data_IF_919391554224
#
_entry.id   IF_919391554224
#
_cell.length_a   1.000
_cell.length_b   1.000
_cell.length_c   1.000
_cell.angle_alpha   90.00
_cell.angle_beta   90.00
_cell.angle_gamma   90.00
#
_symmetry.space_group_name_H-M   'P 1'
#
loop_
_entity.id
_entity.type
_entity.pdbx_description
1 polymer ?
#
# COMPACT_ATOMS: atom_id res chain seq x y z
N UNK A 1 -39.49 -15.29 -61.20
CA UNK A 1 -39.10 -16.89 -61.22
C UNK A 1 -37.98 -16.98 -60.66
N UNK A 2 -37.75 -17.83 -59.36
CA UNK A 2 -36.51 -18.68 -58.96
C UNK A 2 -35.24 -18.77 -59.39
N UNK A 3 -34.21 -18.29 -59.20
CA UNK A 3 -33.44 -19.96 -58.22
C UNK A 3 -32.61 -19.10 -57.09
N UNK A 4 -32.49 -19.40 -56.17
CA UNK A 4 -31.73 -19.48 -54.97
C UNK A 4 -30.20 -20.06 -55.21
N UNK A 5 -28.88 -19.03 -55.04
CA UNK A 5 -27.61 -19.47 -54.10
C UNK A 5 -27.79 -19.37 -52.87
N UNK A 6 -27.23 -20.43 -52.30
CA UNK A 6 -26.38 -20.15 -51.05
C UNK A 6 -25.28 -20.58 -51.26
N UNK A 7 -24.25 -20.22 -50.39
CA UNK A 7 -23.09 -19.87 -49.11
C UNK A 7 -22.47 -18.72 -49.30
N UNK A 8 -21.44 -18.83 -48.04
CA UNK A 8 -20.12 -18.63 -47.35
C UNK A 8 -19.25 -16.97 -47.65
N UNK A 9 -19.14 -16.10 -47.06
CA UNK A 9 -18.84 -15.77 -45.33
C UNK A 9 -19.03 -14.64 -44.80
N UNK A 10 -19.66 -14.92 -43.25
CA UNK A 10 -18.55 -14.87 -42.07
C UNK A 10 -17.87 -13.99 -42.15
N UNK A 11 -17.17 -13.71 -40.70
CA UNK A 11 -16.15 -12.67 -40.08
C UNK A 11 -15.75 -11.09 -41.18
N UNK A 12 -16.38 -10.19 -40.08
CA UNK A 12 -16.03 -9.09 -39.52
C UNK A 12 -16.25 -9.13 -38.25
N UNK A 13 -15.92 -9.74 -37.64
CA UNK A 13 -15.90 -9.53 -35.89
C UNK A 13 -14.33 -9.85 -35.77
N UNK A 14 -12.98 -9.60 -35.68
CA UNK A 14 -12.42 -9.61 -35.04
C UNK A 14 -11.09 -9.06 -35.02
N UNK A 15 -11.14 -7.06 -34.92
CA UNK A 15 -9.33 -7.37 -34.08
C UNK A 15 -9.61 -5.77 -33.59
N UNK A 16 -10.68 -5.62 -32.41
CA UNK A 16 -10.48 -5.37 -31.15
C UNK A 16 -9.76 -6.21 -30.08
N UNK A 17 -8.56 -6.77 -30.52
CA UNK A 17 -7.94 -7.56 -30.03
C UNK A 17 -6.76 -7.04 -29.38
N UNK A 18 -7.27 -7.04 -27.75
CA UNK A 18 -6.74 -6.48 -26.75
C UNK A 18 -5.94 -5.18 -26.72
N UNK A 19 -6.53 -3.55 -26.29
CA UNK A 19 -5.47 -3.44 -25.21
C UNK A 19 -5.21 -4.44 -24.06
N UNK A 20 -4.50 -5.37 -24.36
CA UNK A 20 -4.35 -6.11 -23.41
C UNK A 20 -3.49 -5.51 -22.17
N UNK A 21 -4.19 -5.20 -21.20
CA UNK A 21 -3.89 -4.76 -19.89
C UNK A 21 -3.08 -4.81 -20.02
N UNK A 22 -1.86 -4.05 -20.09
CA UNK A 22 -0.02 -4.44 -19.40
C UNK A 22 -0.01 -4.13 -17.67
N UNK A 23 0.28 -5.01 -17.02
CA UNK A 23 0.52 -4.96 -16.14
C UNK A 23 1.83 -4.60 -15.69
N UNK A 24 1.94 -3.76 -14.51
CA UNK A 24 3.13 -2.49 -14.72
C UNK A 24 4.22 -3.70 -13.36
N UNK A 25 5.47 -3.64 -13.50
CA UNK A 25 6.08 -3.58 -12.47
C UNK A 25 7.10 -2.12 -12.24
N UNK A 26 7.75 -2.31 -10.77
CA UNK A 26 8.48 -1.36 -10.64
C UNK A 26 9.27 -1.49 -9.38
N UNK A 27 10.32 -0.83 -9.38
CA UNK A 27 10.96 -1.03 -7.83
C UNK A 27 10.51 0.18 -6.44
N UNK A 28 10.98 -0.09 -5.47
CA UNK A 28 10.54 0.78 -4.16
C UNK A 28 12.13 0.73 -3.43
N UNK A 29 12.29 2.11 -3.13
CA UNK A 29 13.47 1.91 -1.83
C UNK A 29 12.67 2.91 -0.62
N UNK A 30 12.60 2.35 0.05
CA UNK A 30 12.10 2.58 1.90
C UNK A 30 13.14 2.63 2.63
N UNK A 31 13.20 4.37 2.98
CA UNK A 31 14.12 4.31 4.27
C UNK A 31 13.49 4.85 5.59
N UNK A 32 14.27 4.66 6.39
CA UNK A 32 13.33 5.09 7.48
C UNK A 32 14.19 5.18 8.65
N UNK A 33 14.39 6.85 9.19
CA UNK A 33 15.13 7.46 9.90
C UNK A 33 14.47 7.90 11.05
N UNK A 34 15.74 8.13 12.07
CA UNK A 34 15.36 8.79 13.14
C UNK A 34 15.82 10.33 13.50
N UNK A 35 14.90 10.90 12.80
CA UNK A 35 15.92 12.34 12.96
C UNK A 35 16.58 12.12 11.42
N UNK A 36 17.90 12.81 11.39
CA UNK A 36 18.90 12.66 10.41
C UNK A 36 19.51 11.05 10.19
N UNK A 37 19.28 10.31 10.98
CA UNK A 37 20.09 8.89 11.17
C UNK A 37 19.39 7.73 10.23
N UNK A 38 19.89 7.53 9.32
CA UNK A 38 19.06 6.27 8.86
C UNK A 38 19.01 5.16 10.15
N UNK A 39 17.98 4.53 9.84
CA UNK A 39 18.18 3.22 11.01
C UNK A 39 17.59 1.77 10.10
N UNK A 40 17.03 1.84 9.28
CA UNK A 40 16.85 0.66 8.47
C UNK A 40 16.25 1.58 7.13
N UNK A 41 16.12 0.57 6.14
CA UNK A 41 15.92 0.55 4.78
C UNK A 41 15.32 -0.92 4.28
N UNK A 42 14.63 -0.49 3.38
CA UNK A 42 13.89 -1.82 2.51
C UNK A 42 14.00 -1.42 0.65
N UNK A 43 14.28 -2.72 0.51
CA UNK A 43 14.31 -2.63 -1.24
C UNK A 43 13.05 -3.91 -1.49
N UNK A 44 12.36 -2.79 -2.64
CA UNK A 44 11.15 -4.10 -2.77
C UNK A 44 11.40 -4.16 -4.81
N UNK A 45 10.78 -4.92 -5.13
CA UNK A 45 9.90 -5.24 -6.83
C UNK A 45 8.49 -5.90 -6.36
N UNK A 46 8.37 -4.81 -7.18
CA UNK A 46 6.63 -4.28 -7.28
C UNK A 46 5.70 -4.99 -8.42
N UNK A 47 4.89 -5.48 -8.13
CA UNK A 47 3.90 -6.09 -10.03
C UNK A 47 2.59 -6.00 -10.02
N UNK A 48 1.89 -5.63 -10.36
CA UNK A 48 0.50 -5.40 -10.61
C UNK A 48 -0.05 -5.68 -11.30
N UNK A 49 -1.02 -6.55 -12.14
CA UNK A 49 -1.95 -6.82 -13.31
C UNK A 49 -3.33 -7.01 -12.38
N UNK A 50 -4.70 -6.41 -13.36
CA UNK A 50 -5.62 -7.60 -13.12
C UNK A 50 -6.44 -7.04 -11.33
N UNK A 51 -5.56 -6.02 -10.78
CA UNK A 51 -5.85 -5.73 -9.22
C UNK A 51 -4.91 -6.70 -8.31
N UNK A 52 -4.61 -7.48 -8.84
CA UNK A 52 -3.73 -8.25 -8.16
C UNK A 52 -2.08 -7.28 -7.86
N UNK A 53 -1.90 -7.67 -6.91
CA UNK A 53 -0.48 -7.04 -6.55
C UNK A 53 0.72 -7.76 -5.72
N UNK A 54 1.80 -7.99 -5.98
CA UNK A 54 3.10 -8.84 -5.68
C UNK A 54 4.15 -7.92 -5.18
N UNK A 55 4.30 -7.87 -3.73
CA UNK A 55 6.02 -7.15 -3.88
C UNK A 55 7.08 -8.27 -3.28
N UNK A 56 8.22 -8.32 -3.62
CA UNK A 56 9.27 -9.09 -3.32
C UNK A 56 9.92 -8.28 -2.58
N UNK A 57 10.76 -8.93 -1.14
CA UNK A 57 11.28 -8.10 -0.31
C UNK A 57 12.75 -8.21 -1.01
N UNK A 58 13.69 -7.74 -1.45
CA UNK A 58 15.14 -8.05 -1.79
C UNK A 58 15.66 -7.92 -0.96
N UNK A 59 15.48 -6.50 -0.74
CA UNK A 59 17.06 -6.35 0.52
C UNK A 59 16.65 -5.58 1.32
N UNK A 60 17.18 -6.10 2.56
CA UNK A 60 16.99 -5.08 4.05
C UNK A 60 17.54 -4.75 4.93
N UNK A 61 17.75 -3.42 5.72
CA UNK A 61 18.66 -3.36 6.42
C UNK A 61 18.66 -3.83 7.90
N UNK A 62 17.77 -3.87 8.47
CA UNK A 62 17.67 -4.57 9.90
C UNK A 62 16.11 -5.04 9.64
N UNK A 63 16.16 -6.24 10.68
CA UNK A 63 14.68 -6.79 11.37
C UNK A 63 13.91 -7.07 10.33
N UNK A 64 14.29 -8.96 9.79
CA UNK A 64 12.84 -9.72 9.52
C UNK A 64 11.95 -9.58 10.85
N UNK A 65 10.37 -9.08 10.29
CA UNK A 65 9.74 -9.40 10.72
C UNK A 65 8.92 -10.79 10.46
N UNK A 66 7.42 -11.43 11.23
CA UNK A 66 6.90 -12.35 10.62
C UNK A 66 6.42 -12.05 9.24
N UNK A 67 6.22 -11.24 8.63
CA UNK A 67 5.27 -10.32 7.98
C UNK A 67 6.06 -10.09 6.44
N UNK A 68 7.38 -9.70 6.92
CA UNK A 68 8.70 -9.56 5.50
C UNK A 68 9.80 -9.98 5.79
N UNK A 69 10.58 -10.22 5.21
CA UNK A 69 11.73 -11.14 5.18
C UNK A 69 12.38 -10.86 3.81
N UNK A 70 13.95 -10.82 3.71
CA UNK A 70 14.35 -10.55 2.47
C UNK A 70 14.15 -11.94 2.02
N UNK A 71 13.85 -11.98 0.71
CA UNK A 71 13.71 -13.19 -0.18
C UNK A 71 12.20 -13.90 -0.19
N UNK A 72 11.64 -13.00 1.14
CA UNK A 72 9.69 -13.36 0.95
C UNK A 72 9.50 -12.43 0.09
N UNK A 73 8.12 -12.77 0.08
CA UNK A 73 6.98 -11.58 -0.81
C UNK A 73 5.14 -11.69 -0.11
N UNK A 74 4.96 -10.43 -0.02
CA UNK A 74 2.81 -10.84 -0.03
C UNK A 74 2.90 -10.59 -1.61
N UNK A 75 1.51 -11.18 -1.75
CA UNK A 75 0.62 -11.31 -2.72
C UNK A 75 -0.95 -10.47 -1.97
N UNK A 76 -1.22 -9.67 -2.83
CA UNK A 76 -2.57 -9.44 -2.91
C UNK A 76 -3.33 -9.55 -3.81
N UNK A 77 -4.40 -10.47 -3.35
CA UNK A 77 -5.44 -10.84 -4.41
C UNK A 77 -6.97 -10.28 -4.58
N UNK A 78 -6.97 -9.53 -5.15
CA UNK A 78 -8.30 -8.42 -5.59
C UNK A 78 -10.10 -9.32 -5.26
N UNK A 79 -9.53 -10.78 -6.22
CA UNK A 79 -10.89 -11.38 -6.57
C UNK A 79 -11.34 -12.15 -5.07
N UNK A 80 -10.18 -12.47 -4.02
CA UNK A 80 -10.51 -13.01 -2.99
C UNK A 80 -10.11 -11.78 -1.93
N UNK A 81 -10.08 -11.04 -1.94
CA UNK A 81 -9.36 -9.90 -0.54
C UNK A 81 -8.98 -10.33 -0.20
N UNK A 82 -7.34 -11.22 -0.23
CA UNK A 82 -6.69 -11.62 0.86
C UNK A 82 -5.07 -11.54 0.65
N UNK A 83 -4.35 -11.10 1.51
CA UNK A 83 -3.43 -11.32 1.92
C UNK A 83 -2.48 -12.24 1.81
N UNK A 84 -1.41 -12.81 0.84
CA UNK A 84 -0.77 -14.13 1.43
C UNK A 84 0.82 -13.49 1.10
N UNK A 85 1.44 -13.94 2.72
CA UNK A 85 2.92 -13.55 2.60
C UNK A 85 3.47 -15.07 2.58
N UNK A 86 4.41 -15.27 1.88
CA UNK A 86 5.23 -16.12 1.35
C UNK A 86 6.45 -16.31 1.53
N UNK A 87 6.96 -17.50 2.34
CA UNK A 87 8.34 -17.64 2.59
C UNK A 87 9.13 -18.89 1.65
N UNK A 88 10.00 -18.38 0.40
CA UNK A 88 10.28 -19.49 -0.79
C UNK A 88 11.19 -20.30 0.17
N UNK A 89 12.03 -19.61 0.83
CA UNK A 89 13.16 -21.11 2.01
C UNK A 89 12.69 -21.81 2.73
N UNK A 90 11.56 -21.53 2.97
CA UNK A 90 10.63 -22.58 4.08
C UNK A 90 9.60 -23.18 3.59
N UNK A 91 9.21 -22.98 1.96
CA UNK A 91 8.63 -23.38 1.18
C UNK A 91 6.96 -23.39 2.37
N UNK A 92 7.13 -22.47 2.94
CA UNK A 92 5.44 -21.74 3.49
C UNK A 92 5.39 -20.79 3.48
N UNK A 93 3.73 -20.57 3.73
CA UNK A 93 2.32 -19.33 3.34
C UNK A 93 1.70 -19.61 4.35
N UNK A 94 1.30 -18.02 4.84
CA UNK A 94 0.52 -17.73 5.35
C UNK A 94 -0.57 -16.81 4.50
N UNK A 95 -2.22 -17.47 4.96
CA UNK A 95 -3.22 -16.21 4.37
C UNK A 95 -3.90 -16.05 5.50
N UNK A 96 -3.62 -14.11 5.09
CA UNK A 96 -4.54 -13.42 6.25
C UNK A 96 -5.81 -12.90 5.05
N UNK A 97 -6.90 -13.38 5.43
CA UNK A 97 -8.45 -12.48 5.04
C UNK A 97 -8.42 -11.43 5.40
N UNK A 98 -9.05 -10.01 4.80
CA UNK A 98 -8.88 -8.60 5.06
C UNK A 98 -9.50 -8.36 6.22
N UNK A 99 -10.98 -9.02 5.93
CA UNK A 99 -11.91 -9.02 6.34
C UNK A 99 -11.91 -10.10 8.31
N UNK A 100 -10.77 -11.04 8.34
CA UNK A 100 -10.18 -11.17 9.66
C UNK A 100 -9.15 -10.41 10.08
N UNK A 101 -8.80 -9.70 9.44
CA UNK A 101 -7.90 -8.57 9.70
C UNK A 101 -9.13 -7.47 10.65
N UNK A 102 -9.54 -7.20 9.74
CA UNK A 102 -10.50 -6.19 10.70
C UNK A 102 -10.88 -6.55 11.66
N UNK A 103 -11.94 -7.62 11.68
CA UNK A 103 -12.44 -8.48 12.67
C UNK A 103 -11.41 -8.14 14.09
N UNK A 104 -9.64 -8.64 13.84
CA UNK A 104 -8.65 -8.70 14.90
C UNK A 104 -9.03 -6.95 15.16
N UNK A 105 -8.87 -6.08 14.33
CA UNK A 105 -8.90 -4.57 14.49
C UNK A 105 -9.82 -4.25 15.37
N UNK A 106 -11.00 -4.56 15.15
CA UNK A 106 -12.56 -4.59 15.78
C UNK A 106 -12.51 -5.57 17.54
N UNK A 107 -11.51 -6.46 17.81
CA UNK A 107 -11.45 -7.26 18.98
C UNK A 107 -10.53 -6.43 19.83
N UNK A 108 -8.91 -5.88 18.93
CA UNK A 108 -8.27 -5.54 19.57
C UNK A 108 -8.79 -3.75 20.25
N UNK A 109 -9.50 -3.35 19.35
CA UNK A 109 -10.24 -1.77 19.80
C UNK A 109 -11.04 -1.83 21.00
N UNK A 110 -11.31 -3.17 21.73
CA UNK A 110 -12.27 -3.50 22.48
C UNK A 110 -11.00 -3.29 24.15
N UNK A 111 -9.98 -3.55 23.57
CA UNK A 111 -8.76 -3.67 24.64
C UNK A 111 -8.09 -2.53 24.81
N UNK A 112 -8.33 -1.25 23.22
CA UNK A 112 -7.55 -0.15 23.57
C UNK A 112 -8.29 0.96 23.28
N UNK A 113 -8.81 1.63 23.85
CA UNK A 113 -9.54 3.14 23.28
C UNK A 113 -8.26 3.97 23.31
N UNK A 114 -8.49 4.46 22.00
CA UNK A 114 -7.58 5.78 21.02
C UNK A 114 -8.64 6.40 21.06
N UNK A 115 -8.55 7.81 21.73
CA UNK A 115 -9.51 8.87 21.11
C UNK A 115 -8.20 10.24 20.35
N UNK A 116 -8.85 10.66 19.62
CA UNK A 116 -8.43 11.84 18.75
C UNK A 116 -9.02 12.15 18.91
N UNK A 117 -8.44 13.55 19.36
CA UNK A 117 -9.15 15.00 18.87
C UNK A 117 -8.23 16.48 18.55
N UNK A 118 -8.67 17.41 17.84
CA UNK A 118 -8.19 18.53 17.28
C UNK A 118 -7.62 17.55 15.86
N UNK A 119 -8.32 17.02 15.23
CA UNK A 119 -7.89 16.68 13.45
C UNK A 119 -7.93 17.61 12.56
N UNK A 120 -7.17 17.94 12.46
CA UNK A 120 -6.32 18.97 10.86
C UNK A 120 -5.31 18.30 9.98
N UNK A 121 -6.56 18.35 8.77
CA UNK A 121 -5.34 17.90 7.45
C UNK A 121 -5.87 19.00 6.57
N UNK A 122 -4.15 19.33 5.97
CA UNK A 122 -4.28 20.45 4.91
C UNK A 122 -3.71 19.84 4.10
N UNK A 123 -4.14 20.34 2.54
CA UNK A 123 -3.69 19.72 1.31
C UNK A 123 -2.85 21.11 0.55
N UNK A 124 -2.06 21.74 0.13
CA UNK A 124 -1.16 22.57 -0.57
C UNK A 124 -0.72 22.26 -1.99
N UNK A 125 -0.68 22.44 -3.09
CA UNK A 125 0.46 21.73 -4.26
C UNK A 125 1.26 23.46 -3.92
N UNK A 126 3.03 22.75 -3.96
CA UNK A 126 3.59 23.49 -4.55
C UNK A 126 4.24 23.53 -5.84
N UNK A 127 5.18 23.75 -6.24
CA UNK A 127 5.81 23.68 -7.79
C UNK A 127 5.66 22.47 -8.22
N UNK A 128 5.55 21.80 -9.38
CA UNK A 128 5.33 20.81 -9.96
C UNK A 128 7.61 20.67 -10.41
N UNK A 129 7.48 19.21 -10.02
CA UNK A 129 8.97 18.58 -10.72
C UNK A 129 8.61 17.70 -10.98
N UNK A 130 10.14 17.45 -12.26
CA UNK A 130 10.54 16.28 -13.02
C UNK A 130 11.28 15.20 -12.24
N UNK A 131 10.41 13.79 -11.90
CA UNK A 131 10.97 12.92 -11.35
C UNK A 131 11.51 11.90 -12.72
N UNK A 132 12.74 11.84 -13.39
CA UNK A 132 13.48 10.90 -14.56
C UNK A 132 12.37 11.08 -15.33
N UNK A 133 11.52 10.72 -16.54
CA UNK A 133 10.60 11.14 -17.46
C UNK A 133 9.49 12.20 -17.26
N UNK A 134 8.99 11.59 -15.79
CA UNK A 134 7.53 11.98 -15.77
C UNK A 134 7.52 13.32 -15.05
N UNK A 135 6.05 14.13 -15.62
CA UNK A 135 6.26 14.98 -14.73
C UNK A 135 5.51 15.02 -13.62
N UNK A 136 5.61 15.21 -12.23
CA UNK A 136 5.04 15.27 -11.32
C UNK A 136 4.60 16.51 -10.56
N UNK A 137 2.89 16.36 -9.99
CA UNK A 137 2.58 17.35 -8.94
C UNK A 137 3.65 17.44 -7.62
N UNK A 138 3.82 18.00 -7.19
CA UNK A 138 4.05 18.01 -5.68
C UNK A 138 3.37 18.64 -4.79
N UNK A 139 3.03 18.16 -3.83
CA UNK A 139 2.01 18.35 -2.89
C UNK A 139 2.58 18.03 -1.40
N UNK A 140 1.97 19.02 -0.52
CA UNK A 140 2.14 19.12 1.11
C UNK A 140 1.27 18.65 1.93
N UNK A 141 1.20 17.91 2.37
CA UNK A 141 -0.03 17.31 3.57
C UNK A 141 0.47 17.28 4.82
N UNK A 142 -0.28 18.78 5.53
CA UNK A 142 -0.22 18.80 7.06
C UNK A 142 -1.20 17.97 7.66
N UNK A 143 -0.76 17.16 8.21
CA UNK A 143 -1.56 16.83 9.18
C UNK A 143 -1.37 16.86 10.79
N UNK A 144 -2.14 17.31 11.73
CA UNK A 144 -2.19 17.55 13.03
C UNK A 144 -3.10 16.84 14.13
N UNK A 145 -2.96 16.60 15.55
CA UNK A 145 -4.17 15.83 16.17
C UNK A 145 -3.29 15.51 17.23
N UNK A 146 -4.39 15.44 18.34
CA UNK A 146 -4.31 14.70 19.85
C UNK A 146 -4.38 13.44 19.73
N UNK A 147 -3.73 12.34 20.76
CA UNK A 147 -4.14 10.90 20.56
C UNK A 147 -3.90 10.89 21.95
N UNK A 148 -4.74 10.38 22.04
CA UNK A 148 -4.67 9.68 23.50
C UNK A 148 -5.33 8.06 23.41
N UNK A 149 -4.07 7.23 24.26
CA UNK A 149 -4.14 5.84 24.07
C UNK A 149 -4.49 5.34 25.56
N UNK A 150 -5.61 4.64 25.95
CA UNK A 150 -5.69 3.83 27.11
C UNK A 150 -5.38 2.45 26.76
N UNK A 151 -4.79 1.48 27.41
CA UNK A 151 -4.52 0.46 27.55
C UNK A 151 -4.13 -0.14 28.64
N UNK A 152 -5.56 -0.67 29.74
CA UNK A 152 -6.04 -0.97 30.41
C UNK A 152 -5.87 0.08 31.60
N UNK A 153 -4.64 0.26 32.63
CA UNK A 153 -4.49 1.07 33.49
C UNK A 153 -3.63 2.28 33.27
N UNK A 154 -2.79 1.90 31.77
CA UNK A 154 -1.83 2.81 31.16
C UNK A 154 -2.68 3.68 30.28
N UNK A 155 -2.13 5.25 30.28
CA UNK A 155 -2.50 6.32 29.33
C UNK A 155 -1.20 6.89 29.01
N UNK A 156 -1.42 6.80 27.99
CA UNK A 156 -0.47 8.26 27.10
C UNK A 156 -1.07 8.76 26.42
N UNK A 157 -0.44 10.37 26.01
CA UNK A 157 -1.17 11.12 25.77
C UNK A 157 0.09 11.81 24.66
N UNK A 158 -0.18 12.13 23.18
CA UNK A 158 0.64 12.88 22.57
C UNK A 158 0.14 13.45 21.64
N UNK A 159 0.96 14.60 20.80
CA UNK A 159 0.35 15.37 19.93
C UNK A 159 1.17 15.05 18.72
N UNK A 160 0.34 15.10 17.91
CA UNK A 160 0.77 14.31 16.66
C UNK A 160 0.89 15.27 15.68
N UNK A 161 2.46 15.83 14.97
CA UNK A 161 2.68 16.55 13.66
C UNK A 161 2.78 15.78 12.68
N UNK A 162 2.68 15.61 11.10
CA UNK A 162 2.92 14.89 10.48
C UNK A 162 2.61 16.08 8.86
N UNK A 163 3.92 15.79 8.06
CA UNK A 163 4.14 16.59 6.96
C UNK A 163 4.35 15.33 5.94
N UNK A 164 3.53 15.20 4.90
CA UNK A 164 3.61 14.57 3.71
C UNK A 164 4.27 14.80 2.72
N UNK A 165 5.33 15.05 1.49
CA UNK A 165 5.39 15.72 0.91
C UNK A 165 5.24 14.60 -0.09
N UNK A 166 4.57 14.70 -1.37
CA UNK A 166 4.11 13.43 -2.37
C UNK A 166 4.31 14.14 -3.69
N UNK A 167 5.26 13.30 -4.54
CA UNK A 167 5.58 13.71 -6.07
C UNK A 167 4.60 12.55 -6.93
N UNK A 168 3.67 12.98 -7.42
CA UNK A 168 2.30 12.26 -8.21
C UNK A 168 2.50 12.62 -9.79
N UNK A 169 2.33 11.55 -10.14
CA UNK A 169 1.81 11.75 -11.92
C UNK A 169 0.96 10.88 -12.57
N UNK A 170 0.38 11.70 -13.34
CA UNK A 170 -0.75 11.19 -14.18
C UNK A 170 -0.46 10.58 -15.22
N UNK A 171 0.86 10.37 -15.51
CA UNK A 171 1.32 9.54 -16.81
C UNK A 171 1.56 8.31 -16.49
N UNK A 172 1.12 7.73 -15.68
CA UNK A 172 1.38 6.27 -15.40
C UNK A 172 -0.24 5.80 -15.32
N UNK A 173 -0.70 4.96 -16.03
CA UNK A 173 -2.00 4.31 -15.58
C UNK A 173 -2.60 3.17 -14.09
N UNK A 174 -3.00 4.31 -13.13
CA UNK A 174 -2.82 3.25 -12.26
C UNK A 174 -4.09 2.05 -12.12
N UNK A 175 -4.93 2.27 -13.39
CA UNK A 175 -5.91 1.08 -13.74
C UNK A 175 -5.75 -0.26 -13.26
N UNK A 176 -4.50 -0.75 -13.37
CA UNK A 176 -3.97 -2.34 -12.84
C UNK A 176 -3.67 -2.56 -11.04
N UNK A 177 -3.88 -1.19 -10.63
CA UNK A 177 -4.30 -0.95 -8.71
C UNK A 177 -5.13 -1.48 -8.59
N UNK A 178 -5.53 -2.49 -7.74
CA UNK A 178 -6.57 -2.52 -6.89
C UNK A 178 -7.63 -1.60 -6.98
N UNK A 179 -8.92 -1.78 -7.08
CA UNK A 179 -9.84 -1.02 -6.31
C UNK A 179 -9.39 -0.22 -4.99
N UNK A 180 -9.31 -1.80 -4.32
CA UNK A 180 -9.05 -1.69 -2.84
C UNK A 180 -8.06 -1.20 -2.29
N UNK A 181 -7.39 -1.00 -2.51
CA UNK A 181 -5.40 0.29 -2.77
C UNK A 181 -5.64 1.56 -3.25
N UNK A 182 -6.50 1.36 -4.26
CA UNK A 182 -6.74 3.21 -5.21
C UNK A 182 -7.97 3.65 -4.14
N UNK A 183 -8.80 3.09 -3.42
CA UNK A 183 -10.01 4.05 -2.79
C UNK A 183 -9.50 3.91 -1.73
N UNK A 184 -8.56 2.75 -1.29
CA UNK A 184 -7.95 3.19 0.18
C UNK A 184 -9.26 3.08 1.10
N UNK A 185 -10.23 1.83 1.50
CA UNK A 185 -11.26 2.18 1.74
C UNK A 185 -10.94 1.37 3.90
N UNK A 186 -9.83 1.02 4.13
CA UNK A 186 -9.95 0.31 5.37
C UNK A 186 -10.06 0.74 6.16
N UNK A 187 -11.31 0.32 7.12
CA UNK A 187 -11.84 0.83 8.36
C UNK A 187 -10.94 -0.68 9.52
N UNK A 188 -10.34 0.61 10.25
CA UNK A 188 -9.87 -0.04 11.35
C UNK A 188 -11.13 -0.80 12.64
N UNK A 189 -12.08 -0.06 12.36
CA UNK A 189 -13.02 -0.47 13.16
C UNK A 189 -13.01 0.85 14.89
N UNK A 190 -12.43 1.37 14.56
CA UNK A 190 -11.77 2.73 15.58
C UNK A 190 -12.25 4.07 15.15
N UNK A 191 -13.77 4.14 15.09
CA UNK A 191 -13.92 5.57 14.54
C UNK A 191 -13.50 6.56 14.78
N UNK A 192 -12.74 7.19 15.60
CA UNK A 192 -11.78 8.32 15.84
C UNK A 192 -10.66 8.47 14.74
N UNK A 193 -9.97 7.01 14.52
CA UNK A 193 -9.02 6.55 13.74
C UNK A 193 -9.88 6.36 11.95
N UNK A 194 -10.72 5.86 11.92
CA UNK A 194 -11.64 5.85 10.55
C UNK A 194 -11.23 6.85 10.19
N UNK A 195 -11.97 7.99 10.76
CA UNK A 195 -12.40 9.23 10.38
C UNK A 195 -10.89 9.93 10.05
N UNK A 196 -9.92 9.75 10.58
CA UNK A 196 -8.67 10.64 10.25
C UNK A 196 -8.32 9.84 9.23
N UNK A 197 -8.36 8.95 9.05
CA UNK A 197 -8.26 7.83 7.80
C UNK A 197 -8.91 8.39 6.76
N UNK A 198 -10.01 8.25 6.87
CA UNK A 198 -10.70 8.58 6.29
C UNK A 198 -10.65 10.72 5.42
N UNK A 199 -10.19 11.72 6.41
CA UNK A 199 -9.66 12.83 5.81
C UNK A 199 -8.24 12.67 4.83
N UNK A 200 -7.15 11.96 5.19
CA UNK A 200 -6.39 12.05 4.51
C UNK A 200 -6.19 11.10 3.15
N UNK A 201 -7.24 10.42 3.25
CA UNK A 201 -7.75 9.58 1.66
C UNK A 201 -8.25 10.95 0.86
N UNK A 202 -9.57 11.55 1.60
CA UNK A 202 -10.23 12.66 1.04
C UNK A 202 -8.68 13.75 0.35
N UNK A 203 -7.98 14.34 1.25
CA UNK A 203 -7.08 14.89 0.59
C UNK A 203 -5.95 14.29 -0.21
N UNK A 204 -5.98 12.63 -0.47
CA UNK A 204 -4.97 12.67 -1.63
C UNK A 204 -5.65 12.07 -2.58
N UNK A 205 -7.26 11.91 -3.23
CA UNK A 205 -8.04 11.04 -3.83
C UNK A 205 -7.77 11.44 -5.18
N UNK A 206 -7.33 12.87 -5.45
CA UNK A 206 -7.09 12.97 -6.81
C UNK A 206 -5.45 12.99 -7.05
N UNK A 207 -4.56 12.41 -6.22
CA UNK A 207 -3.38 12.11 -7.14
C UNK A 207 -3.48 10.96 -7.66
N UNK A 208 -2.32 11.08 -8.29
CA UNK A 208 -1.62 10.20 -9.49
C UNK A 208 -1.03 9.40 -8.66
N UNK A 209 0.01 8.38 -9.76
CA UNK A 209 1.31 7.52 -9.26
C UNK A 209 1.98 7.96 -8.52
N UNK A 210 1.89 7.78 -7.30
CA UNK A 210 3.46 8.39 -6.61
C UNK A 210 4.57 7.40 -6.39
N UNK A 211 5.43 8.74 -7.09
CA UNK A 211 6.55 8.52 -7.63
C UNK A 211 7.93 8.24 -6.42
N UNK A 212 7.57 9.15 -5.73
CA UNK A 212 8.26 9.54 -4.11
C UNK A 212 7.54 10.28 -3.33
N UNK A 213 7.42 10.11 -1.58
CA UNK A 213 7.31 10.45 -0.63
C UNK A 213 7.89 10.65 0.40
N UNK A 214 7.88 11.86 0.94
CA UNK A 214 8.13 12.09 2.15
C UNK A 214 7.35 12.30 3.18
N UNK A 215 7.48 11.33 4.57
CA UNK A 215 6.56 11.89 5.58
C UNK A 215 7.47 11.97 7.22
N UNK A 216 7.52 13.48 7.10
CA UNK A 216 7.88 13.60 8.75
C UNK A 216 7.04 13.65 9.87
N UNK A 217 7.52 12.61 10.53
CA UNK A 217 6.18 12.68 11.45
C UNK A 217 6.94 12.78 12.74
N UNK A 218 6.57 14.37 13.92
CA UNK A 218 7.06 14.69 15.16
C UNK A 218 5.80 13.81 16.01
N UNK A 219 6.13 13.62 17.44
CA UNK A 219 5.46 12.76 18.13
C UNK A 219 5.97 13.38 19.30
N UNK A 220 5.06 14.73 20.12
CA UNK A 220 5.33 15.19 21.11
C UNK A 220 4.68 14.51 22.49
N UNK A 221 5.42 13.92 23.60
CA UNK A 221 4.95 13.65 24.44
C UNK A 221 4.42 14.59 25.65
N UNK A 222 3.74 13.85 26.56
CA UNK A 222 2.72 15.06 27.77
C UNK A 222 4.29 15.88 28.90
N UNK A 223 5.45 15.28 28.63
CA UNK A 223 7.16 16.02 29.16
C UNK A 223 7.62 17.02 28.11
N UNK A 224 7.14 16.61 27.14
CA UNK A 224 7.74 18.02 25.79
C UNK A 224 8.75 17.52 25.13
N UNK A 225 8.93 16.04 25.29
CA UNK A 225 9.90 14.88 24.62
C UNK A 225 9.42 15.17 23.33
N UNK A 226 9.66 15.39 22.13
CA UNK A 226 9.97 14.94 20.52
C UNK A 226 10.78 14.40 20.09
N UNK A 227 9.59 13.10 19.91
CA UNK A 227 10.09 12.09 18.55
C UNK A 227 10.23 12.05 17.23
N UNK A 228 10.90 12.56 16.59
CA UNK A 228 10.96 12.64 15.01
C UNK A 228 11.66 11.59 14.23
N UNK A 229 10.47 10.87 13.37
CA UNK A 229 10.48 9.75 12.52
C UNK A 229 10.53 10.50 11.12
N UNK A 230 11.26 9.74 10.08
CA UNK A 230 11.37 10.22 8.75
C UNK A 230 11.38 9.07 8.01
N UNK A 231 10.34 9.06 6.91
CA UNK A 231 9.75 7.57 5.98
C UNK A 231 10.13 8.10 4.89
N UNK A 232 11.15 7.77 3.85
CA UNK A 232 11.06 7.99 2.61
C UNK A 232 11.31 6.90 1.77
N UNK A 233 10.14 7.34 0.76
CA UNK A 233 9.91 6.25 -0.54
C UNK A 233 10.15 7.11 -2.11
N UNK A 234 11.14 5.93 -2.48
CA UNK A 234 11.61 6.24 -4.14
C UNK A 234 10.69 5.23 -4.93
N UNK A 235 10.14 5.19 -6.03
CA UNK A 235 10.18 4.29 -7.17
C UNK A 235 10.83 4.43 -8.03
N UNK A 236 11.24 3.46 -8.85
CA UNK A 236 12.39 3.56 -9.98
C UNK A 236 11.69 2.44 -10.98
N UNK A 237 12.72 2.67 -11.92
CA UNK A 237 12.53 1.47 -12.85
C UNK A 237 10.94 0.99 -13.10
N UNK A 238 10.07 1.85 -13.60
CA UNK A 238 8.68 1.23 -14.71
C UNK A 238 8.58 0.89 -15.41
N UNK A 239 8.43 -0.45 -15.25
CA UNK A 239 8.03 -1.12 -16.79
C UNK A 239 6.74 -1.40 -17.33
N UNK A 240 6.53 -1.20 -18.42
CA UNK A 240 4.84 -2.02 -18.47
C UNK A 240 4.75 -3.57 -19.62
N UNK A 241 4.15 -4.13 -18.92
CA UNK A 241 4.00 -5.52 -19.67
C UNK A 241 3.59 -6.81 -19.48
N UNK A 242 2.92 -7.81 -20.22
CA UNK A 242 1.99 -8.52 -19.52
C UNK A 242 2.86 -9.65 -18.59
N UNK A 243 2.25 -9.49 -17.55
CA UNK A 243 2.79 -10.02 -15.55
C UNK A 243 1.40 -11.68 -16.15
N UNK A 244 2.57 -12.90 -15.77
CA UNK A 244 1.74 -14.22 -15.85
C UNK A 244 1.24 -13.98 -14.68
N UNK A 245 0.06 -14.86 -14.63
CA UNK A 245 -0.59 -14.75 -13.38
C UNK A 245 -0.37 -16.12 -12.49
N UNK A 246 0.36 -16.40 -13.09
CA UNK A 246 1.19 -17.69 -12.03
C UNK A 246 1.83 -16.71 -10.99
N UNK A 247 2.98 -15.90 -10.91
CA UNK A 247 2.97 -14.70 -10.42
C UNK A 247 2.45 -13.91 -9.05
N UNK A 248 0.74 -13.88 -9.21
CA UNK A 248 0.42 -13.83 -7.71
C UNK A 248 -0.12 -15.15 -7.78
N UNK A 249 0.08 -16.60 -7.94
CA UNK A 249 -0.17 -17.73 -6.86
C UNK A 249 0.93 -18.43 -6.51
N UNK A 250 0.80 -18.99 -5.23
CA UNK A 250 1.57 -19.45 -4.54
C UNK A 250 2.33 -20.72 -5.03
N UNK A 251 3.65 -20.84 -5.06
CA UNK A 251 4.09 -22.30 -6.27
C UNK A 251 3.23 -23.55 -5.25
N UNK A 252 3.23 -24.39 -6.14
CA UNK A 252 2.89 -25.67 -6.03
C UNK A 252 3.76 -26.81 -4.76
N UNK A 253 3.45 -27.58 -4.27
CA UNK A 253 4.35 -28.00 -2.45
C UNK A 253 4.41 -26.81 -1.89
N UNK A 254 4.03 -25.78 -1.51
CA UNK A 254 4.41 -24.59 -0.28
C UNK A 254 3.40 -25.34 0.66
N UNK A 255 3.05 -25.21 1.74
CA UNK A 255 3.01 -25.67 2.98
C UNK A 255 1.92 -24.33 3.72
N UNK A 256 0.84 -24.53 4.04
CA UNK A 256 0.01 -23.36 4.52
C UNK A 256 0.27 -23.32 6.35
N UNK A 257 0.79 -22.20 6.60
CA UNK A 257 1.12 -22.47 8.61
C UNK A 257 -0.24 -21.21 8.87
N UNK A 258 -0.43 -21.19 9.75
CA UNK A 258 -1.31 -20.90 10.18
C UNK A 258 -0.84 -19.38 10.86
N UNK A 259 -1.74 -17.97 10.92
CA UNK A 259 -1.18 -16.86 11.32
C UNK A 259 -0.88 -17.18 12.89
N UNK A 260 -0.49 -17.52 13.69
CA UNK A 260 -0.05 -17.76 14.99
C UNK A 260 0.90 -16.45 15.33
N UNK A 261 0.23 -15.89 16.41
CA UNK A 261 0.67 -14.87 16.87
C UNK A 261 2.23 -15.66 17.40
N UNK A 262 3.78 -14.65 17.07
CA UNK A 262 4.62 -15.11 18.07
C UNK A 262 4.07 -15.04 19.60
N UNK A 263 4.89 -17.02 20.00
CA UNK A 263 4.53 -17.22 20.96
C UNK A 263 5.39 -16.40 21.89
N UNK A 264 4.59 -16.31 22.77
CA UNK A 264 5.35 -14.90 24.30
C UNK A 264 6.77 -15.55 24.63
#
# INVERSE_FOLDING_TARGET
MKKSCVFLWALFFALQAGLVFAGIEWQTKTVFKSGEKETNYILSHLYAQGGNVREEFVEMGKKSDPTRKEGGYWIYRSGANTIIVVDPEEKTYMEVDMDKILQMGGAIAKLIKITITNPNVEVSKVESEILGKYKCDHYLIKTSYDIETKVAFLKSKNHVEEIKEIWATNDIPSMELAGGFKNKSFKTGMEDIDRLIEKEMQAQRDMGFVLKSITTQKNTDKKGKVETNITETNVTDITFKNISDELFKVPAGYKKIDFTSPEE
#
